data_IF_148012752155
#
_entry.id   IF_148012752155
#
_cell.length_a   1.000
_cell.length_b   1.000
_cell.length_c   1.000
_cell.angle_alpha   90.00
_cell.angle_beta   90.00
_cell.angle_gamma   90.00
#
_symmetry.space_group_name_H-M   'P 1'
#
loop_
_entity.id
_entity.type
_entity.pdbx_description
1 polymer ?
#
# COMPACT_ATOMS: atom_id res chain seq x y z
N UNK A 1 -3.47 6.38 -3.08
CA UNK A 1 -4.92 6.31 -2.69
C UNK A 1 -4.99 6.77 -1.31
N UNK A 2 -4.11 6.27 -0.59
CA UNK A 2 -4.28 6.42 1.17
C UNK A 2 -4.41 8.07 1.32
N UNK A 3 -3.35 8.80 0.29
CA UNK A 3 -3.68 10.53 0.11
C UNK A 3 -4.53 11.10 -0.44
N UNK A 4 -5.63 10.63 -1.08
CA UNK A 4 -6.10 11.64 -1.93
C UNK A 4 -7.89 10.87 -1.38
N UNK A 5 -7.95 11.16 -0.54
CA UNK A 5 -9.69 10.80 -0.12
C UNK A 5 -10.53 10.71 -1.13
N UNK A 6 -10.58 12.30 -1.58
CA UNK A 6 -11.44 12.42 -2.48
C UNK A 6 -11.37 11.67 -3.61
N UNK A 7 -10.68 10.91 -4.41
CA UNK A 7 -10.38 10.15 -5.45
C UNK A 7 -11.14 8.63 -5.38
N UNK A 8 -11.61 7.97 -4.41
CA UNK A 8 -12.39 7.18 -3.94
C UNK A 8 -13.94 7.08 -3.49
N UNK A 9 -14.43 8.82 -4.12
CA UNK A 9 -15.51 9.07 -3.62
C UNK A 9 -16.52 9.02 -2.34
N UNK A 10 -15.34 9.98 -1.67
CA UNK A 10 -15.96 10.64 -0.04
C UNK A 10 -17.04 11.31 0.00
N UNK A 11 -18.00 11.42 0.51
CA UNK A 11 -19.30 12.27 0.43
C UNK A 11 -18.15 13.51 0.54
N UNK A 12 -19.01 14.73 0.12
CA UNK A 12 -18.74 16.06 0.46
C UNK A 12 -19.32 16.14 1.56
N UNK A 13 -18.14 17.24 2.14
CA UNK A 13 -18.51 17.90 3.76
C UNK A 13 -18.78 16.53 4.88
N UNK A 14 -18.07 15.72 4.49
CA UNK A 14 -17.69 14.33 5.47
C UNK A 14 -16.79 14.59 6.41
N UNK A 15 -16.91 14.10 7.20
CA UNK A 15 -15.46 14.36 7.94
C UNK A 15 -14.43 13.48 7.27
N UNK A 16 -12.95 14.16 7.24
CA UNK A 16 -11.83 13.40 6.85
C UNK A 16 -11.56 11.90 7.95
N UNK A 17 -11.79 10.42 6.97
CA UNK A 17 -11.62 9.36 7.88
C UNK A 17 -10.13 9.22 8.18
N UNK A 18 -10.09 8.57 9.44
CA UNK A 18 -8.91 8.53 10.64
C UNK A 18 -7.96 7.28 9.39
N UNK A 19 -6.93 7.47 9.92
CA UNK A 19 -5.43 6.64 9.20
C UNK A 19 -6.10 5.32 9.53
N UNK A 20 -6.49 4.95 10.62
CA UNK A 20 -7.15 3.45 10.78
C UNK A 20 -8.20 3.13 9.46
N UNK A 21 -9.25 4.15 9.69
CA UNK A 21 -10.30 3.48 8.39
C UNK A 21 -9.90 3.66 7.01
N UNK A 22 -8.76 5.05 6.56
CA UNK A 22 -7.92 4.51 5.29
C UNK A 22 -7.27 3.64 5.06
N UNK A 23 -6.23 2.74 6.09
CA UNK A 23 -5.82 1.48 5.98
C UNK A 23 -6.40 0.33 6.27
N UNK A 24 -7.86 0.29 7.09
CA UNK A 24 -8.62 -0.72 6.32
C UNK A 24 -9.56 -0.79 5.02
N UNK A 25 -10.00 0.25 4.35
CA UNK A 25 -10.22 0.82 3.25
C UNK A 25 -10.03 0.14 2.43
N UNK A 26 -8.14 0.18 2.03
CA UNK A 26 -7.43 -0.28 1.11
C UNK A 26 -6.93 -1.81 1.40
N UNK A 27 -7.13 -2.32 2.70
CA UNK A 27 -7.18 -3.81 2.84
C UNK A 27 -8.56 -4.42 1.93
N UNK A 28 -9.58 -3.45 2.46
CA UNK A 28 -10.63 -4.20 1.66
C UNK A 28 -10.87 -3.98 0.23
N UNK A 29 -10.27 -3.35 -0.68
CA UNK A 29 -9.73 -3.06 -1.67
C UNK A 29 -8.46 -4.31 -1.94
N UNK A 30 -8.06 -4.61 -1.53
CA UNK A 30 -6.95 -5.46 -2.19
C UNK A 30 -7.73 -7.02 -2.15
N UNK A 31 -8.58 -7.07 -1.15
CA UNK A 31 -9.29 -8.06 -1.17
C UNK A 31 -10.18 -8.15 -2.56
N UNK A 32 -10.87 -7.12 -2.33
CA UNK A 32 -11.73 -7.27 -3.98
C UNK A 32 -11.17 -7.17 -4.97
N UNK A 33 -9.70 -6.88 -4.68
CA UNK A 33 -9.08 -6.83 -5.99
C UNK A 33 -8.49 -8.34 -6.26
N UNK A 34 -7.70 -9.06 -4.99
CA UNK A 34 -7.79 -10.39 -5.36
C UNK A 34 -8.80 -11.28 -5.42
N UNK A 35 -9.70 -11.58 -5.31
CA UNK A 35 -11.66 -11.76 -5.56
C UNK A 35 -11.79 -11.70 -7.09
N UNK A 36 -11.34 -10.37 -7.44
CA UNK A 36 -11.41 -10.30 -9.22
C UNK A 36 -10.94 -10.85 -9.72
N UNK A 37 -9.47 -11.14 -9.01
CA UNK A 37 -8.34 -11.68 -10.35
C UNK A 37 -8.52 -13.44 -10.36
N UNK A 38 -8.74 -13.96 -9.00
CA UNK A 38 -9.43 -15.18 -8.96
C UNK A 38 -10.45 -15.43 -9.63
N UNK A 39 -11.42 -14.58 -9.79
CA UNK A 39 -12.85 -14.71 -10.69
C UNK A 39 -12.45 -15.08 -12.14
N UNK A 40 -11.46 -13.81 -12.39
CA UNK A 40 -11.21 -13.62 -13.81
C UNK A 40 -10.30 -15.26 -14.47
N UNK A 41 -9.61 -15.83 -13.94
CA UNK A 41 -8.85 -16.49 -14.29
C UNK A 41 -9.50 -17.92 -14.08
N UNK A 42 -10.71 -17.96 -13.62
CA UNK A 42 -11.63 -19.08 -13.42
C UNK A 42 -13.03 -18.73 -15.17
N UNK A 43 -13.11 -17.49 -15.52
CA UNK A 43 -13.66 -17.21 -16.48
C UNK A 43 -13.20 -17.27 -17.64
N UNK A 44 -11.87 -17.00 -17.66
CA UNK A 44 -11.07 -16.36 -19.35
C UNK A 44 -9.60 -17.26 -18.87
N UNK A 45 -9.71 -18.87 -18.49
CA UNK A 45 -8.41 -19.58 -18.65
C UNK A 45 -7.03 -18.94 -19.51
N UNK A 46 -7.23 -18.58 -20.68
CA UNK A 46 -5.76 -18.09 -21.66
C UNK A 46 -5.98 -16.59 -21.34
N UNK A 47 -6.59 -15.87 -20.28
CA UNK A 47 -6.11 -14.56 -20.12
C UNK A 47 -5.02 -14.05 -19.11
N UNK A 48 -4.52 -12.64 -19.17
CA UNK A 48 -3.87 -12.35 -18.31
C UNK A 48 -4.38 -10.98 -17.54
N UNK A 49 -4.31 -11.29 -16.24
CA UNK A 49 -4.68 -9.99 -15.44
C UNK A 49 -3.72 -9.75 -14.10
N UNK A 50 -3.49 -8.25 -14.04
CA UNK A 50 -2.16 -8.20 -12.84
C UNK A 50 -2.72 -6.18 -12.38
N UNK A 51 -2.16 -6.12 -11.53
CA UNK A 51 -2.29 -4.85 -10.93
C UNK A 51 -1.82 -3.73 -11.21
N UNK A 52 -2.09 -2.77 -11.51
CA UNK A 52 -1.84 -1.63 -11.87
C UNK A 52 -1.54 -0.73 -10.58
N UNK A 53 0.17 -0.62 -10.23
CA UNK A 53 0.29 -0.03 -9.28
C UNK A 53 0.97 1.62 -9.41
N UNK A 54 0.51 2.25 -8.50
CA UNK A 54 1.17 3.63 -8.66
C UNK A 54 2.54 4.00 -7.84
N UNK A 55 3.52 3.90 -8.27
CA UNK A 55 4.96 3.75 -7.66
C UNK A 55 5.60 4.94 -7.55
N UNK A 56 5.98 4.84 -6.91
CA UNK A 56 7.10 6.13 -6.91
C UNK A 56 8.11 5.89 -5.83
N UNK A 57 9.65 6.21 -6.86
CA UNK A 57 10.90 5.96 -6.27
C UNK A 57 11.14 7.65 -5.60
N UNK A 58 11.70 6.77 -4.18
CA UNK A 58 12.31 7.76 -3.12
C UNK A 58 13.73 7.61 -3.20
N UNK A 59 14.32 8.98 -3.31
CA UNK A 59 15.59 9.18 -2.86
C UNK A 59 15.92 9.71 -1.90
N UNK A 60 17.09 9.98 -1.16
CA UNK A 60 17.56 10.30 -0.02
C UNK A 60 17.75 12.09 -0.47
N UNK A 61 17.60 12.67 0.93
CA UNK A 61 18.03 14.11 0.27
C UNK A 61 19.61 14.25 0.15
N UNK A 62 20.30 13.51 1.22
CA UNK A 62 21.66 13.44 1.00
C UNK A 62 22.41 12.20 1.42
N UNK A 63 23.61 12.07 1.91
CA UNK A 63 24.49 10.70 1.77
C UNK A 63 24.23 10.34 3.41
N UNK A 64 23.50 11.24 3.89
CA UNK A 64 23.24 10.88 5.51
C UNK A 64 22.28 9.31 5.43
N UNK A 65 22.94 8.73 6.63
CA UNK A 65 22.44 7.23 6.47
C UNK A 65 20.78 7.66 7.14
N UNK A 66 20.45 8.44 7.98
CA UNK A 66 19.62 8.80 8.29
C UNK A 66 18.41 9.37 7.33
N UNK A 67 18.74 10.27 6.27
CA UNK A 67 18.17 10.03 4.91
C UNK A 67 17.94 8.81 3.90
N UNK A 68 18.95 8.36 3.68
CA UNK A 68 18.83 6.79 3.24
C UNK A 68 17.97 5.89 4.05
N UNK A 69 17.61 5.83 5.72
CA UNK A 69 16.89 4.90 6.21
C UNK A 69 15.64 5.60 5.96
N UNK A 70 14.84 7.02 6.11
CA UNK A 70 13.61 7.43 6.01
C UNK A 70 13.26 7.77 4.75
N UNK A 71 14.15 7.55 3.62
CA UNK A 71 13.65 7.46 1.54
C UNK A 71 13.00 5.71 1.94
N UNK A 72 14.39 4.92 2.60
CA UNK A 72 13.57 3.19 2.24
C UNK A 72 12.32 3.15 3.11
N UNK A 73 12.12 3.82 4.27
CA UNK A 73 11.19 4.18 5.05
C UNK A 73 9.71 4.09 4.47
N UNK A 74 9.81 5.41 3.74
CA UNK A 74 9.06 5.89 3.05
C UNK A 74 8.66 4.65 1.99
N UNK A 75 9.52 4.51 0.96
CA UNK A 75 9.46 3.86 -0.22
C UNK A 75 8.83 2.36 -0.21
N UNK A 76 9.02 1.71 1.19
CA UNK A 76 8.36 0.50 1.70
C UNK A 76 6.32 0.73 2.14
N UNK A 77 6.31 1.94 2.77
CA UNK A 77 4.60 2.24 3.17
C UNK A 77 4.51 2.84 2.07
N UNK A 78 4.77 3.37 1.06
CA UNK A 78 4.17 4.07 -0.44
C UNK A 78 3.85 2.94 -1.26
N UNK A 79 4.75 2.11 -1.66
CA UNK A 79 5.02 0.88 -2.96
C UNK A 79 5.66 -0.36 -2.17
N UNK A 80 6.20 -0.79 -1.71
CA UNK A 80 6.52 -2.28 -1.72
C UNK A 80 5.46 -2.94 -0.63
N UNK A 81 4.81 -2.53 0.30
CA UNK A 81 4.09 -3.03 0.81
C UNK A 81 2.90 -3.46 0.00
N UNK A 82 2.33 -2.53 -1.30
CA UNK A 82 1.31 -3.15 -1.95
C UNK A 82 1.74 -4.09 -3.24
N UNK A 83 3.00 -3.74 -3.48
CA UNK A 83 3.74 -4.98 -3.90
C UNK A 83 3.86 -6.29 -3.51
N UNK A 84 4.32 -6.23 -2.33
CA UNK A 84 4.57 -7.92 -1.33
C UNK A 84 2.84 -8.37 -0.99
N UNK A 85 1.48 -7.48 -0.62
CA UNK A 85 0.57 -7.59 -0.98
C UNK A 85 -0.53 -8.44 -1.97
N UNK A 86 0.43 -7.73 -3.23
CA UNK A 86 0.02 -8.36 -4.49
C UNK A 86 0.62 -9.58 -4.93
N UNK A 87 1.70 -9.75 -4.81
CA UNK A 87 2.92 -10.79 -4.80
C UNK A 87 2.62 -11.58 -4.14
N UNK A 88 2.52 -11.97 -2.90
CA UNK A 88 2.70 -12.62 -1.64
C UNK A 88 2.24 -12.69 -0.91
N UNK A 89 0.50 -11.84 -1.32
CA UNK A 89 -0.42 -12.29 -0.02
C UNK A 89 -0.57 -12.13 1.21
N UNK A 90 0.85 -10.75 1.71
CA UNK A 90 0.92 -10.35 2.47
C UNK A 90 1.68 -9.07 2.97
N UNK A 91 1.57 -8.82 3.95
CA UNK A 91 2.37 -7.34 4.11
C UNK A 91 3.66 -7.32 4.53
N UNK A 92 4.63 -6.11 3.93
CA UNK A 92 5.60 -6.07 4.41
C UNK A 92 6.05 -6.20 5.41
N UNK A 93 7.14 -6.88 6.19
CA UNK A 93 7.53 -6.79 7.75
C UNK A 93 7.38 -5.87 8.18
N UNK A 94 8.14 -5.02 7.92
CA UNK A 94 8.48 -3.27 8.21
C UNK A 94 6.92 -2.46 8.00
N UNK A 95 6.30 -2.10 7.20
CA UNK A 95 5.02 -2.00 6.91
C UNK A 95 3.86 -1.93 8.07
N UNK A 96 4.02 -3.77 8.35
CA UNK A 96 3.10 -3.92 9.35
C UNK A 96 3.59 -3.79 10.63
N UNK A 97 4.72 -3.43 11.03
CA UNK A 97 4.98 -3.47 12.32
C UNK A 97 4.59 -1.78 12.89
N UNK A 98 5.49 -0.88 11.61
CA UNK A 98 4.74 0.25 12.03
C UNK A 98 3.21 0.83 11.92
N UNK A 99 2.66 -0.14 11.50
CA UNK A 99 1.08 0.17 11.25
C UNK A 99 0.51 -0.33 12.82
N UNK A 100 0.99 -1.76 12.79
CA UNK A 100 1.01 -1.76 14.71
C UNK A 100 1.02 -0.91 15.93
N UNK A 101 2.45 -0.11 15.70
CA UNK A 101 2.88 0.09 16.74
C UNK A 101 2.29 2.05 16.46
N UNK A 102 1.49 2.34 16.08
CA UNK A 102 0.54 3.76 15.88
C UNK A 102 -1.01 3.30 16.30
N UNK A 103 -1.29 1.84 15.97
CA UNK A 103 -3.00 1.26 16.43
C UNK A 103 -3.30 2.03 15.20
N UNK A 104 -3.04 1.63 13.94
CA UNK A 104 -3.62 1.96 12.92
C UNK A 104 -3.44 1.12 11.25
N UNK A 105 -3.18 -0.43 11.91
CA UNK A 105 -3.17 -1.29 11.01
C UNK A 105 -4.74 -1.92 11.29
N UNK A 106 -5.33 -2.50 9.79
CA UNK A 106 -6.31 -2.61 9.12
C UNK A 106 -6.40 -4.51 10.51
N UNK A 107 -7.85 -4.38 10.48
CA UNK A 107 -8.74 -5.24 11.34
C UNK A 107 -8.64 -6.86 9.83
N UNK A 108 -7.74 -7.29 10.32
CA UNK A 108 -7.93 -8.97 9.09
C UNK A 108 -9.04 -9.60 9.76
N UNK A 109 -9.78 -10.32 8.44
CA UNK A 109 -10.57 -11.45 9.22
C UNK A 109 -10.02 -12.99 8.78
N UNK A 110 -10.25 -13.77 9.40
CA UNK A 110 -10.19 -15.42 8.63
C UNK A 110 -10.32 -15.31 7.27
N UNK A 111 -9.71 -15.96 6.93
CA UNK A 111 -9.30 -15.93 5.07
C UNK A 111 -8.83 -14.97 4.48
N UNK A 112 -8.68 -13.84 5.05
CA UNK A 112 -8.29 -12.80 4.46
C UNK A 112 -6.83 -13.15 3.58
N UNK A 113 -5.83 -13.69 4.14
CA UNK A 113 -4.48 -13.85 3.55
C UNK A 113 -4.88 -15.02 2.55
N UNK A 114 -5.09 -15.58 3.00
CA UNK A 114 -5.61 -17.15 1.73
C UNK A 114 -6.32 -16.15 0.62
N UNK A 115 -7.07 -15.36 0.56
CA UNK A 115 -7.69 -14.39 -0.33
C UNK A 115 -6.99 -14.32 -1.00
N UNK A 116 -6.14 -13.10 -0.33
CA UNK A 116 -5.08 -12.21 -0.65
C UNK A 116 -3.73 -12.77 -1.85
N UNK A 117 -3.48 -13.89 -1.01
CA UNK A 117 -2.66 -15.22 -1.87
C UNK A 117 -3.06 -15.80 -3.12
N UNK A 118 -4.26 -16.37 -2.97
CA UNK A 118 -5.03 -16.82 -4.30
C UNK A 118 -5.35 -15.95 -5.53
N UNK A 119 -5.05 -14.87 -5.17
CA UNK A 119 -5.04 -13.63 -6.43
C UNK A 119 -4.21 -14.17 -7.89
N UNK A 120 -2.93 -14.58 -7.25
CA UNK A 120 -2.26 -15.35 -8.59
C UNK A 120 -1.76 -14.31 -9.47
N UNK A 121 -1.35 -13.07 -9.63
CA UNK A 121 -1.35 -11.77 -10.26
C UNK A 121 -0.46 -12.90 -11.80
N UNK A 122 -0.66 -12.56 -13.23
CA UNK A 122 0.51 -12.86 -14.04
C UNK A 122 1.07 -11.97 -14.39
N UNK A 123 0.61 -10.73 -13.83
CA UNK A 123 2.03 -9.89 -13.68
C UNK A 123 1.64 -8.60 -12.80
N UNK A 124 2.39 -7.37 -13.19
CA UNK A 124 2.34 -6.13 -11.78
C UNK A 124 3.23 -5.06 -12.85
N UNK A 125 1.72 -4.36 -13.17
CA UNK A 125 1.87 -3.10 -13.96
C UNK A 125 2.50 -2.25 -12.85
N UNK A 126 2.83 -1.26 -13.28
CA UNK A 126 3.79 0.03 -13.10
C UNK A 126 3.00 1.41 -13.22
N UNK A 127 2.63 2.17 -12.76
CA UNK A 127 2.19 3.84 -13.30
C UNK A 127 3.22 4.27 -12.55
N UNK A 128 4.38 5.04 -13.16
CA UNK A 128 5.27 6.17 -12.68
C UNK A 128 4.91 7.60 -13.37
N UNK A 129 4.79 8.48 -12.65
CA UNK A 129 4.02 9.87 -12.77
C UNK A 129 5.54 10.50 -11.67
N UNK A 130 6.46 10.30 -10.90
CA UNK A 130 7.56 11.18 -10.20
C UNK A 130 8.52 10.37 -9.37
N UNK A 131 9.34 11.04 -9.00
CA UNK A 131 10.50 10.75 -7.81
C UNK A 131 9.47 11.88 -6.56
N UNK A 132 10.07 11.14 -5.15
CA UNK A 132 10.15 12.39 -4.05
C UNK A 132 11.79 12.07 -3.66
N UNK A 133 12.21 13.32 -3.17
CA UNK A 133 13.42 13.23 -2.03
C UNK A 133 13.33 13.75 -0.63
N UNK A 134 13.46 12.56 0.01
CA UNK A 134 13.36 12.11 1.70
C UNK A 134 14.13 12.75 2.13
N UNK A 135 14.32 13.36 3.20
CA UNK A 135 15.19 14.30 4.31
C UNK A 135 14.78 13.92 5.15
N UNK A 136 15.29 12.77 6.71
CA UNK A 136 15.20 12.67 8.05
C UNK A 136 14.56 13.45 8.49
N UNK A 137 13.20 13.57 9.47
CA UNK A 137 12.80 14.85 10.15
C UNK A 137 13.72 14.97 11.31
N UNK A 138 13.95 16.35 12.02
CA UNK A 138 14.38 16.22 13.28
C UNK A 138 13.65 16.40 14.14
N UNK A 139 12.64 16.34 14.17
CA UNK A 139 11.74 15.97 15.14
C UNK A 139 11.37 14.48 15.54
N UNK A 140 10.60 13.94 16.25
CA UNK A 140 10.34 12.57 16.75
C UNK A 140 9.85 11.49 15.27
N UNK A 141 9.83 10.85 15.08
CA UNK A 141 9.79 9.77 13.85
C UNK A 141 8.05 9.62 14.41
N UNK A 142 7.44 10.57 14.49
CA UNK A 142 5.75 10.33 14.64
C UNK A 142 5.69 11.45 13.02
N UNK A 143 5.84 12.08 12.82
CA UNK A 143 5.96 13.00 11.61
C UNK A 143 6.36 12.37 10.11
N UNK A 144 6.40 11.36 10.11
CA UNK A 144 5.88 10.79 8.54
C UNK A 144 4.27 11.24 8.04
N UNK A 145 4.00 12.27 7.82
CA UNK A 145 2.79 13.12 7.77
C UNK A 145 2.68 13.22 6.48
N UNK A 146 1.63 12.75 6.05
CA UNK A 146 1.13 13.21 4.71
C UNK A 146 1.61 12.91 3.25
#
# INVERSE_FOLDING_TARGET
MILHPGAIGLPKGGKLPSKKDLYQQNHHMMLAQAKVMKLFHTMVPEGKIGPALNLTAMYPATCNPNDAIAAHNWEVLRCWNFVDVCAFGKYHPLAWSYLKDRNIAPEIQDGDFETLKGANPDFIAMNYYSTATIAASKGDASDVAA
#
